data_IF_149078149113
#
_entry.id   IF_149078149113
#
_cell.length_a   1.000
_cell.length_b   1.000
_cell.length_c   1.000
_cell.angle_alpha   90.00
_cell.angle_beta   90.00
_cell.angle_gamma   90.00
#
_symmetry.space_group_name_H-M   'P 1'
#
loop_
_entity.id
_entity.type
_entity.pdbx_description
1 polymer ?
#
# COMPACT_ATOMS: atom_id res chain seq x y z
N UNK A 1 -7.66 14.80 -7.59
CA UNK A 1 -8.06 15.17 -6.61
C UNK A 1 -7.90 13.89 -5.83
N UNK A 2 -7.52 13.91 -5.20
CA UNK A 2 -7.41 13.20 -3.81
C UNK A 2 -8.44 12.75 -3.29
N UNK A 3 -8.91 11.61 -2.77
CA UNK A 3 -9.57 11.04 -2.35
C UNK A 3 -9.55 11.10 -0.39
N UNK A 4 -9.13 11.49 0.58
CA UNK A 4 -8.54 12.11 1.43
C UNK A 4 -7.58 12.86 1.60
N UNK A 5 -7.77 14.10 2.45
CA UNK A 5 -6.96 14.85 3.03
C UNK A 5 -6.36 14.36 4.24
N UNK A 6 -5.14 15.39 4.75
CA UNK A 6 -4.48 15.10 6.00
C UNK A 6 -5.38 15.53 7.31
N UNK A 7 -6.45 16.34 7.36
CA UNK A 7 -7.40 16.56 8.37
C UNK A 7 -7.97 15.54 8.27
N UNK A 8 -8.74 14.82 7.56
CA UNK A 8 -9.41 13.66 7.65
C UNK A 8 -8.86 12.35 8.14
N UNK A 9 -7.32 12.43 7.73
CA UNK A 9 -6.36 11.08 8.14
C UNK A 9 -6.65 11.77 9.69
N UNK A 10 -6.32 12.82 10.21
CA UNK A 10 -5.90 13.29 11.86
C UNK A 10 -7.21 12.86 12.33
N UNK A 11 -8.60 13.14 11.63
CA UNK A 11 -9.55 13.00 12.33
C UNK A 11 -9.64 11.74 12.93
N UNK A 12 -9.13 10.75 12.62
CA UNK A 12 -9.39 9.21 12.45
C UNK A 12 -7.71 8.58 13.13
N UNK A 13 -6.99 8.79 13.14
CA UNK A 13 -5.84 8.38 13.80
C UNK A 13 -4.96 9.21 15.28
N UNK A 14 -5.01 10.02 14.44
CA UNK A 14 -4.45 11.35 15.69
C UNK A 14 -3.40 11.91 14.85
N UNK A 15 -2.80 12.92 15.42
CA UNK A 15 -1.57 13.89 14.97
C UNK A 15 -0.52 13.41 14.46
N UNK A 16 0.07 12.07 15.83
CA UNK A 16 1.21 11.32 16.48
C UNK A 16 1.47 10.45 15.47
N UNK A 17 0.88 10.11 14.54
CA UNK A 17 1.20 8.96 13.81
C UNK A 17 1.79 8.50 12.69
N UNK A 18 1.31 9.88 12.33
CA UNK A 18 2.10 10.20 10.48
C UNK A 18 2.81 12.06 10.43
N UNK A 19 3.78 11.90 9.99
CA UNK A 19 4.25 13.39 9.62
C UNK A 19 3.48 14.00 8.28
N UNK A 20 2.92 15.24 8.11
CA UNK A 20 2.16 15.42 6.64
C UNK A 20 3.08 15.58 5.12
N UNK A 21 4.16 15.43 5.57
CA UNK A 21 5.05 15.09 4.74
C UNK A 21 4.79 13.57 4.11
N UNK A 22 5.03 12.95 5.03
CA UNK A 22 5.06 11.34 5.13
C UNK A 22 3.94 10.89 4.34
N UNK A 23 2.68 11.64 4.86
CA UNK A 23 1.62 11.32 4.58
C UNK A 23 1.23 11.36 3.14
N UNK A 24 1.64 12.78 2.16
CA UNK A 24 2.04 12.89 1.58
C UNK A 24 2.51 12.40 0.56
N UNK A 25 3.43 11.91 0.60
CA UNK A 25 4.32 10.86 0.15
C UNK A 25 3.78 9.34 0.14
N UNK A 26 2.92 9.03 1.02
CA UNK A 26 2.43 7.76 0.81
C UNK A 26 1.37 7.86 0.23
N UNK A 27 0.48 8.67 0.14
CA UNK A 27 -1.04 8.82 -0.50
C UNK A 27 -1.30 8.19 -1.65
N UNK A 28 -0.18 8.98 -2.08
CA UNK A 28 -0.63 9.17 -3.98
C UNK A 28 -0.76 6.90 -4.26
N UNK A 29 0.81 6.92 -3.51
CA UNK A 29 0.55 5.43 -3.61
C UNK A 29 -0.29 4.60 -3.35
N UNK A 30 -1.38 4.62 -2.11
CA UNK A 30 -2.42 4.15 -1.48
C UNK A 30 -3.45 4.89 -2.72
N UNK A 31 -4.06 5.39 -2.78
CA UNK A 31 -4.71 5.98 -4.33
C UNK A 31 -4.69 5.38 -5.11
N UNK A 32 -3.16 5.18 -5.41
CA UNK A 32 -3.20 4.43 -7.11
C UNK A 32 -3.59 2.79 -6.70
N UNK A 33 -3.32 2.23 -6.00
CA UNK A 33 -3.37 1.06 -5.62
C UNK A 33 -4.74 0.88 -5.85
N UNK A 34 -5.68 1.61 -4.92
CA UNK A 34 -7.01 1.51 -4.73
C UNK A 34 -8.07 1.80 -6.28
N UNK A 35 -7.56 2.97 -7.12
CA UNK A 35 -7.88 2.86 -8.59
C UNK A 35 -7.22 1.69 -9.56
N UNK A 36 -6.27 1.03 -8.79
CA UNK A 36 -6.00 -0.44 -10.04
C UNK A 36 -6.76 -1.05 -9.41
N UNK A 37 -7.38 -1.81 -8.12
CA UNK A 37 -8.09 -2.54 -7.70
C UNK A 37 -9.81 -2.10 -8.30
N UNK A 38 -10.04 -0.90 -8.66
CA UNK A 38 -11.19 -0.53 -8.55
C UNK A 38 -11.10 -0.46 -10.51
N UNK A 39 -10.26 -0.50 -11.25
CA UNK A 39 -10.26 -0.50 -12.49
C UNK A 39 -10.71 -1.59 -13.61
N UNK A 40 -12.05 -1.33 -14.08
CA UNK A 40 -12.55 -1.88 -14.98
C UNK A 40 -11.36 -3.25 -15.65
N UNK A 41 -12.02 -4.51 -16.89
CA UNK A 41 -11.04 -4.51 -17.92
C UNK A 41 -10.93 -3.71 -19.45
N UNK A 42 -11.74 -2.52 -19.41
CA UNK A 42 -11.87 -1.61 -19.92
C UNK A 42 -10.90 -0.79 -19.63
N UNK A 43 -10.14 -0.79 -18.79
CA UNK A 43 -9.21 -0.33 -18.52
C UNK A 43 -10.18 1.89 -17.86
N UNK A 44 -11.62 1.28 -17.42
CA UNK A 44 -12.22 2.47 -16.75
C UNK A 44 -11.80 2.58 -15.43
N UNK A 45 -11.29 3.88 -14.78
CA UNK A 45 -11.18 4.16 -13.28
C UNK A 45 -12.80 4.54 -12.35
N UNK A 46 -13.48 3.36 -12.03
CA UNK A 46 -14.64 3.83 -11.88
C UNK A 46 -14.95 4.98 -10.70
N UNK A 47 -13.98 4.98 -9.59
CA UNK A 47 -13.65 5.92 -8.60
C UNK A 47 -13.54 7.39 -9.32
N UNK A 48 -12.88 7.32 -10.38
CA UNK A 48 -12.96 8.81 -11.15
C UNK A 48 -14.34 9.29 -11.80
N UNK A 49 -14.98 8.12 -12.37
CA UNK A 49 -16.05 8.04 -13.20
C UNK A 49 -17.61 8.98 -11.84
N UNK A 50 -17.88 8.19 -10.95
CA UNK A 50 -18.87 8.01 -10.26
C UNK A 50 -18.09 7.42 -8.65
N UNK A 51 -17.57 8.64 -8.00
CA UNK A 51 -17.45 8.26 -6.85
C UNK A 51 -18.38 8.15 -6.26
N UNK A 52 -18.36 7.29 -5.40
CA UNK A 52 -19.27 6.51 -4.20
C UNK A 52 -20.44 7.89 -3.30
N UNK A 53 -21.43 7.67 -3.25
CA UNK A 53 -22.07 8.59 -2.34
C UNK A 53 -22.33 7.96 -0.74
N UNK A 54 -22.23 9.03 0.09
CA UNK A 54 -23.11 8.56 1.84
C UNK A 54 -22.07 7.79 2.12
N UNK A 55 -22.56 6.27 2.96
CA UNK A 55 -21.61 5.49 3.39
C UNK A 55 -20.60 5.49 2.72
N UNK A 56 -20.51 4.59 1.50
CA UNK A 56 -20.31 3.54 0.38
C UNK A 56 -18.50 4.76 0.35
N UNK A 57 -18.91 6.20 -0.21
CA UNK A 57 -17.58 7.19 -0.12
C UNK A 57 -17.18 7.29 1.17
N UNK A 58 -17.53 7.32 2.51
CA UNK A 58 -16.79 7.21 3.79
C UNK A 58 -16.25 5.54 3.76
N UNK A 59 -16.56 4.60 3.32
CA UNK A 59 -16.07 3.21 3.24
C UNK A 59 -14.52 3.30 2.48
N UNK A 60 -14.39 4.00 1.32
CA UNK A 60 -13.91 4.37 0.32
C UNK A 60 -12.55 5.56 0.86
N UNK A 61 -13.03 6.51 1.81
CA UNK A 61 -12.06 7.19 2.20
C UNK A 61 -11.03 6.02 3.28
N UNK A 62 -11.90 5.57 4.15
CA UNK A 62 -11.56 4.53 5.09
C UNK A 62 -10.32 3.65 4.93
N UNK A 63 -10.24 3.15 3.71
CA UNK A 63 -9.87 2.43 3.29
C UNK A 63 -8.40 2.97 2.48
N UNK A 64 -8.35 3.89 2.21
CA UNK A 64 -7.58 4.78 1.48
C UNK A 64 -7.00 4.80 2.72
N UNK A 65 -7.19 5.44 4.46
CA UNK A 65 -6.77 5.71 4.89
C UNK A 65 -5.89 4.56 5.68
N UNK A 66 -6.35 3.28 5.90
CA UNK A 66 -5.67 2.06 6.73
C UNK A 66 -4.71 1.75 5.02
N UNK A 67 -5.02 2.29 4.01
CA UNK A 67 -3.75 1.67 3.06
C UNK A 67 -2.26 2.47 3.22
N UNK A 68 -2.53 3.99 3.51
CA UNK A 68 -1.21 4.54 4.28
C UNK A 68 -1.15 3.96 4.93
N UNK A 69 -1.99 3.89 6.20
CA UNK A 69 -1.06 3.35 7.32
C UNK A 69 -0.10 1.63 7.17
N UNK A 70 -0.76 1.22 5.90
CA UNK A 70 -0.02 -0.18 5.76
C UNK A 70 0.71 0.29 5.19
N UNK A 71 1.01 1.23 3.94
CA UNK A 71 1.94 1.24 3.74
C UNK A 71 3.36 1.93 3.90
N UNK A 72 2.99 3.05 5.19
CA UNK A 72 3.70 3.48 5.47
C UNK A 72 4.69 2.60 7.05
N UNK A 73 3.84 1.45 7.73
CA UNK A 73 4.74 0.66 8.49
C UNK A 73 5.18 -0.21 7.99
N UNK A 74 5.04 -0.39 6.65
CA UNK A 74 5.80 -1.18 5.43
C UNK A 74 7.43 -0.70 5.30
N UNK A 75 7.41 0.26 4.67
CA UNK A 75 8.42 1.02 4.45
C UNK A 75 9.14 1.50 5.99
N UNK A 76 8.72 1.86 6.68
CA UNK A 76 8.81 1.68 8.15
C UNK A 76 9.61 0.34 8.43
N UNK A 77 9.45 -0.47 8.45
CA UNK A 77 9.96 -2.17 8.60
C UNK A 77 10.79 -2.55 7.15
N UNK A 78 11.01 -2.27 6.03
CA UNK A 78 11.95 -1.76 5.46
C UNK A 78 13.11 -0.95 5.87
N UNK A 79 13.22 0.29 6.22
CA UNK A 79 14.28 1.05 6.81
C UNK A 79 14.78 0.69 7.65
N UNK A 80 14.16 0.00 8.90
CA UNK A 80 14.54 -0.79 9.97
C UNK A 80 15.30 -2.18 9.62
N UNK A 81 14.64 -2.93 8.58
CA UNK A 81 15.97 -3.99 7.83
C UNK A 81 16.91 -3.95 7.41
N UNK A 82 16.94 -2.63 6.78
CA UNK A 82 18.02 -1.94 5.68
C UNK A 82 19.04 -1.34 6.61
N UNK A 83 18.48 -0.86 7.49
CA UNK A 83 19.76 -0.47 8.84
C UNK A 83 19.98 -1.61 9.47
N UNK A 84 19.78 -2.78 9.65
CA UNK A 84 20.48 -4.06 10.35
C UNK A 84 21.48 -4.41 9.18
N UNK A 85 21.10 -4.19 8.05
CA UNK A 85 22.23 -4.49 6.95
C UNK A 85 23.50 -3.93 6.71
N UNK A 86 24.61 -4.12 7.29
CA UNK A 86 25.71 -3.59 7.28
C UNK A 86 26.56 -3.76 5.92
N UNK A 87 26.73 -3.53 4.63
CA UNK A 87 27.21 -3.71 3.35
C UNK A 87 28.48 -2.76 3.66
N UNK A 88 29.66 -3.77 3.54
CA UNK A 88 30.79 -3.14 3.56
C UNK A 88 31.59 -3.60 1.94
N UNK A 89 31.74 -2.84 1.08
CA UNK A 89 32.59 -3.05 -0.26
C UNK A 89 34.16 -3.04 0.02
N UNK A 90 34.33 -4.75 -0.45
CA UNK A 90 35.82 -4.91 -0.53
C UNK A 90 36.17 -4.25 -1.89
N UNK A 91 37.85 -4.28 -0.92
CA UNK A 91 38.70 -3.38 -2.46
C UNK A 91 38.88 -4.44 -3.39
N UNK A 92 38.12 -5.56 -4.19
CA UNK A 92 38.39 -6.65 -4.83
C UNK A 92 36.75 -6.15 -5.57
N UNK A 93 35.92 -5.16 -4.96
CA UNK A 93 34.58 -4.71 -5.65
C UNK A 93 33.68 -5.86 -5.40
N UNK A 94 33.65 -6.77 -4.29
CA UNK A 94 32.94 -7.65 -3.36
C UNK A 94 32.19 -7.35 -2.45
N UNK A 95 30.49 -7.17 -2.54
CA UNK A 95 30.07 -6.62 -1.10
C UNK A 95 29.57 -7.75 -0.24
N UNK A 96 30.05 -7.66 1.00
CA UNK A 96 29.79 -8.32 2.04
C UNK A 96 29.23 -8.13 2.90
N UNK A 97 27.98 -8.55 3.28
CA UNK A 97 26.79 -8.24 3.97
C UNK A 97 26.85 -8.91 5.57
N UNK A 98 26.78 -8.07 6.73
CA UNK A 98 27.06 -8.63 8.05
C UNK A 98 25.55 -8.65 8.24
N UNK A 99 25.05 -9.69 8.76
CA UNK A 99 23.63 -9.33 9.13
C UNK A 99 23.72 -9.68 10.83
N UNK A 100 22.71 -8.69 11.56
CA UNK A 100 22.83 -8.85 13.01
C UNK A 100 22.01 -10.31 13.18
N UNK A 101 22.88 -11.03 13.93
CA UNK A 101 21.65 -12.52 14.05
C UNK A 101 21.63 -12.55 15.85
N UNK A 102 22.37 -11.43 16.72
CA UNK A 102 21.46 -11.33 18.02
C UNK A 102 21.94 -10.24 18.62
N UNK A 103 20.97 -9.42 19.29
CA UNK A 103 21.22 -8.59 20.21
C UNK A 103 20.99 -8.78 21.60
N UNK A 104 22.23 -8.63 22.15
CA UNK A 104 21.26 -8.84 23.64
C UNK A 104 21.33 -7.74 24.43
N UNK A 105 20.48 -7.58 25.43
CA UNK A 105 20.64 -5.79 26.26
C UNK A 105 20.95 -6.41 27.58
N UNK A 106 21.91 -6.06 28.07
CA UNK A 106 22.62 -6.24 29.32
C UNK A 106 24.14 -6.66 29.56
N UNK A 107 25.19 -6.17 29.21
CA UNK A 107 26.75 -6.21 28.55
C UNK A 107 26.56 -6.68 27.52
N UNK A 108 26.45 -5.73 26.59
CA UNK A 108 26.50 -5.33 25.08
C UNK A 108 27.06 -6.35 24.37
N UNK A 109 26.48 -7.45 23.64
CA UNK A 109 26.73 -8.43 22.96
C UNK A 109 26.20 -8.63 21.73
N UNK A 110 26.74 -7.89 20.36
CA UNK A 110 26.39 -7.68 18.84
C UNK A 110 26.82 -9.08 18.27
N UNK A 111 26.34 -10.41 17.82
CA UNK A 111 26.84 -11.45 17.37
C UNK A 111 25.92 -11.03 15.65
N UNK A 112 27.31 -11.66 14.67
CA UNK A 112 27.26 -11.19 13.38
C UNK A 112 26.86 -12.82 12.39
N UNK A 113 26.71 -12.94 11.70
CA UNK A 113 26.28 -14.18 11.07
C UNK A 113 26.61 -13.91 9.78
N UNK A 114 28.40 -14.49 9.54
CA UNK A 114 28.90 -14.07 7.94
C UNK A 114 28.21 -15.32 7.38
N UNK A 115 28.11 -14.94 6.12
CA UNK A 115 28.08 -16.20 4.92
C UNK A 115 26.31 -16.62 4.35
N UNK A 116 25.61 -16.18 4.68
CA UNK A 116 24.30 -16.18 3.72
C UNK A 116 24.31 -15.76 2.83
N UNK A 117 24.26 -16.51 1.51
CA UNK A 117 24.47 -16.18 0.29
C UNK A 117 23.57 -14.81 0.00
N UNK A 118 23.95 -14.13 -1.07
CA UNK A 118 23.17 -13.01 -1.74
C UNK A 118 21.89 -13.52 -2.13
N UNK A 119 22.09 -14.48 -3.34
CA UNK A 119 21.11 -15.61 -3.90
C UNK A 119 19.81 -15.40 -2.76
N UNK A 120 20.30 -15.91 -1.73
CA UNK A 120 18.94 -16.38 -0.66
C UNK A 120 18.25 -14.67 0.39
N UNK A 121 18.83 -13.54 0.39
CA UNK A 121 18.75 -12.40 0.46
C UNK A 121 17.73 -11.89 -0.69
N UNK A 122 18.13 -11.74 -2.02
CA UNK A 122 17.54 -11.43 -3.02
C UNK A 122 15.69 -12.46 -3.10
N UNK A 123 16.08 -13.40 -3.22
CA UNK A 123 15.00 -14.53 -3.08
C UNK A 123 13.97 -14.28 -2.20
N UNK A 124 14.41 -14.30 -1.28
CA UNK A 124 13.42 -13.87 0.07
C UNK A 124 13.04 -12.49 -0.26
N UNK A 125 13.66 -11.27 -0.66
CA UNK A 125 12.96 -10.03 -0.88
C UNK A 125 12.33 -10.14 -2.36
N UNK A 126 11.86 -11.05 -3.00
CA UNK A 126 11.37 -11.04 -4.09
C UNK A 126 10.23 -11.59 -4.19
N UNK A 127 10.18 -12.59 -2.83
CA UNK A 127 8.95 -13.35 -2.37
C UNK A 127 8.45 -12.45 -1.35
N UNK A 128 9.28 -11.63 -0.99
CA UNK A 128 8.50 -10.45 -0.04
C UNK A 128 7.43 -9.39 -1.03
N UNK A 129 7.82 -9.23 -1.99
CA UNK A 129 7.14 -8.35 -3.12
C UNK A 129 6.53 -9.11 -3.39
N UNK A 130 6.11 -10.42 -4.06
CA UNK A 130 4.62 -11.18 -4.35
C UNK A 130 3.55 -10.88 -3.22
N UNK A 131 4.33 -11.21 -2.17
CA UNK A 131 2.94 -11.36 -0.78
C UNK A 131 2.65 -9.82 -0.39
N UNK A 132 4.11 -8.71 -0.75
CA UNK A 132 3.20 -7.25 -0.63
C UNK A 132 1.87 -6.86 -1.68
N UNK A 133 2.27 -7.21 -2.37
CA UNK A 133 0.54 -7.11 -3.79
C UNK A 133 -0.12 -7.66 -3.14
N UNK A 134 -0.03 -8.83 -3.01
CA UNK A 134 -1.00 -9.93 -2.71
C UNK A 134 -1.62 -9.24 -1.30
N UNK A 135 -0.89 -8.93 -0.22
CA UNK A 135 -1.43 -7.97 1.03
C UNK A 135 -2.29 -7.03 0.45
N UNK A 136 -1.62 -5.94 -0.66
CA UNK A 136 -2.29 -4.86 -0.71
C UNK A 136 -3.78 -5.36 -1.14
N UNK A 137 -3.94 -5.74 -2.21
CA UNK A 137 -5.12 -6.51 -2.91
C UNK A 137 -5.90 -7.01 -2.03
N UNK A 138 -5.84 -8.01 -1.09
CA UNK A 138 -6.54 -8.36 0.30
C UNK A 138 -7.03 -7.42 0.88
N UNK A 139 -6.26 -6.57 1.66
CA UNK A 139 -6.95 -5.72 2.56
C UNK A 139 -7.71 -4.85 1.58
N UNK A 140 -7.45 -4.11 0.13
CA UNK A 140 -8.35 -3.52 -0.36
C UNK A 140 -9.44 -4.22 -0.70
N UNK A 141 -9.44 -5.46 -1.14
CA UNK A 141 -10.72 -6.33 -0.98
C UNK A 141 -11.78 -6.34 -0.02
N UNK A 142 -11.28 -6.88 1.34
CA UNK A 142 -11.92 -6.78 2.72
C UNK A 142 -12.79 -5.23 2.51
N UNK A 143 -11.81 -4.24 2.75
CA UNK A 143 -12.71 -3.13 2.39
C UNK A 143 -14.24 -2.74 1.64
N UNK A 144 -13.52 -3.05 0.20
CA UNK A 144 -14.34 -2.77 -0.67
C UNK A 144 -15.35 -3.41 -1.29
N UNK A 145 -15.26 -4.67 -0.43
CA UNK A 145 -16.40 -5.49 -0.81
C UNK A 145 -18.02 -5.21 -0.65
N UNK A 146 -18.55 -5.69 -1.94
CA UNK A 146 -20.29 -4.92 -1.80
C UNK A 146 -20.19 -3.43 -2.04
N UNK A 147 -18.95 -2.51 -2.07
CA UNK A 147 -19.16 -1.66 -2.36
C UNK A 147 -19.55 -0.72 -3.59
N UNK A 148 -20.22 0.18 -3.99
CA UNK A 148 -20.80 0.52 -5.40
C UNK A 148 -20.70 2.13 -5.64
N UNK A 149 -20.33 2.15 -6.69
CA UNK A 149 -20.27 3.30 -6.87
C UNK A 149 -21.59 3.98 -7.06
N UNK A 150 -21.78 5.64 -7.56
CA UNK A 150 -22.74 6.54 -7.77
C UNK A 150 -23.55 6.17 -8.64
N UNK A 151 -23.36 4.94 -9.38
CA UNK A 151 -24.05 4.88 -10.53
C UNK A 151 -24.72 2.77 -9.92
N UNK A 152 -24.16 2.72 -8.95
CA UNK A 152 -24.97 1.29 -8.58
C UNK A 152 -23.78 0.10 -8.75
N UNK A 153 -22.90 0.45 -9.28
CA UNK A 153 -21.39 -0.56 -9.87
C UNK A 153 -20.91 -1.15 -8.80
N UNK A 154 -20.51 -1.89 -8.96
CA UNK A 154 -19.69 -2.55 -7.75
C UNK A 154 -18.57 -2.13 -8.34
N UNK A 155 -17.83 -1.64 -7.43
CA UNK A 155 -16.51 -0.89 -7.45
C UNK A 155 -15.41 -1.83 -7.58
N UNK A 156 -15.18 -3.61 -7.37
CA UNK A 156 -14.46 -4.61 -7.45
C UNK A 156 -15.05 -5.69 -8.50
N UNK A 157 -16.06 -4.92 -9.05
CA UNK A 157 -16.86 -5.66 -10.96
C UNK A 157 -15.34 -5.36 -11.52
N UNK A 158 -15.00 -6.46 -12.23
CA UNK A 158 -13.63 -6.76 -13.08
C UNK A 158 -14.30 -6.62 -14.33
N UNK A 159 -15.48 -6.62 -14.73
CA UNK A 159 -15.76 -6.66 -16.05
C UNK A 159 -15.87 -5.15 -16.53
N UNK A 160 -16.60 -4.51 -17.98
CA UNK A 160 -16.69 -3.43 -18.78
C UNK A 160 -18.16 -2.65 -17.71
N UNK A 161 -17.68 -1.42 -17.52
CA UNK A 161 -18.24 -0.35 -17.12
C UNK A 161 -19.75 -0.22 -17.69
N UNK A 162 -20.71 -0.33 -17.16
CA UNK A 162 -21.71 -0.16 -17.86
C UNK A 162 -22.24 0.90 -17.79
N UNK A 163 -22.27 1.52 -18.97
CA UNK A 163 -22.83 2.73 -18.91
C UNK A 163 -23.98 2.71 -18.89
N UNK A 164 -24.94 3.11 -18.58
CA UNK A 164 -26.39 3.97 -18.93
C UNK A 164 -26.60 4.68 -19.88
N UNK A 165 -26.79 3.90 -21.09
CA UNK A 165 -27.32 4.56 -22.13
C UNK A 165 -28.16 5.35 -21.94
N UNK A 166 -28.55 6.76 -21.60
CA UNK A 166 -29.89 7.57 -21.36
C UNK A 166 -30.53 7.47 -22.72
N UNK A 167 -31.55 6.60 -22.82
CA UNK A 167 -32.78 6.46 -23.60
C UNK A 167 -33.59 7.32 -23.48
N UNK A 168 -33.22 8.62 -24.33
CA UNK A 168 -34.04 10.15 -24.35
C UNK A 168 -35.58 9.33 -24.80
N UNK A 169 -36.22 9.05 -24.00
CA UNK A 169 -37.55 9.06 -24.76
C UNK A 169 -38.14 10.48 -24.61
N UNK A 170 -37.33 10.79 -26.51
CA UNK A 170 -38.55 11.77 -26.99
C UNK A 170 -39.92 11.20 -27.23
N UNK A 171 -40.94 11.42 -26.34
CA UNK A 171 -42.16 11.27 -26.86
C UNK A 171 -42.54 12.94 -27.12
#
# INVERSE_FOLDING_TARGET
MAYIDYEYYKSLYGEENISEIDFNRVLWSAEREVDKATTGIDGVKKLKVAFPIDDNGEIVKRCVVELVNFLYKLEEAEKNANSLYQLTERHDGTLHGKVISSVSAGNESISFAVGKSFDTALGNAVKGFQSREETIYQLIRSCLSGVSDANGVNLLFAGKYPYRVEVANEI
#
